data_IF_485091950117
#
_entry.id   IF_485091950117
#
_cell.length_a   1.000
_cell.length_b   1.000
_cell.length_c   1.000
_cell.angle_alpha   90.00
_cell.angle_beta   90.00
_cell.angle_gamma   90.00
#
_symmetry.space_group_name_H-M   'P 1'
#
loop_
_entity.id
_entity.type
_entity.pdbx_description
1 polymer ?
#
# COMPACT_ATOMS: atom_id res chain seq x y z
N UNK A 1 0.81 40.21 -10.47
CA UNK A 1 0.73 39.95 -9.04
C UNK A 1 -0.82 39.66 -8.77
N UNK A 2 -1.92 39.92 -9.25
CA UNK A 2 -3.27 39.27 -8.74
C UNK A 2 -3.50 37.75 -9.22
N UNK A 3 -2.78 37.01 -10.79
CA UNK A 3 -2.65 36.00 -11.22
C UNK A 3 -1.45 34.77 -10.42
N UNK A 4 -0.93 35.45 -9.89
CA UNK A 4 0.04 34.74 -9.06
C UNK A 4 -0.32 34.51 -7.67
N UNK A 5 -0.64 35.33 -7.14
CA UNK A 5 -2.05 35.19 -5.66
C UNK A 5 -2.51 33.98 -5.75
N UNK A 6 -3.81 34.07 -6.70
CA UNK A 6 -4.83 33.27 -7.02
C UNK A 6 -3.80 31.56 -7.42
N UNK A 7 -2.86 31.86 -8.28
CA UNK A 7 -1.85 30.32 -8.22
C UNK A 7 -1.82 29.65 -7.13
N UNK A 8 -0.89 30.67 -6.03
CA UNK A 8 -0.17 30.49 -4.97
C UNK A 8 -1.73 30.15 -3.81
N UNK A 9 -2.62 30.40 -3.70
CA UNK A 9 -3.96 29.98 -3.32
C UNK A 9 -4.76 28.95 -3.43
N UNK A 10 -4.50 28.59 -5.12
CA UNK A 10 -5.06 27.54 -5.36
C UNK A 10 -4.03 26.33 -4.97
N UNK A 11 -3.13 26.25 -4.99
CA UNK A 11 -2.06 25.19 -4.98
C UNK A 11 -1.96 25.03 -3.38
N UNK A 12 -1.53 25.87 -2.35
CA UNK A 12 -1.99 26.00 -0.93
C UNK A 12 -3.56 25.11 -0.65
N UNK A 13 -4.56 25.73 -0.89
CA UNK A 13 -5.86 24.97 -1.13
C UNK A 13 -6.29 23.08 -1.39
N UNK A 14 -5.38 23.41 -2.28
CA UNK A 14 -4.94 21.87 -2.67
C UNK A 14 -3.80 20.80 -2.00
N UNK A 15 -3.00 21.52 -1.51
CA UNK A 15 -2.05 21.16 -0.60
C UNK A 15 -2.84 20.73 0.40
N UNK A 16 -3.51 21.63 1.10
CA UNK A 16 -4.61 21.51 2.14
C UNK A 16 -5.79 20.77 1.89
N UNK A 17 -6.30 19.97 1.03
CA UNK A 17 -7.28 19.04 0.70
C UNK A 17 -6.61 17.64 0.78
N UNK A 18 -5.58 17.90 0.03
CA UNK A 18 -4.21 16.82 0.32
C UNK A 18 -3.81 16.03 1.52
N UNK A 19 -4.16 17.10 2.14
CA UNK A 19 -4.20 16.62 3.78
C UNK A 19 -4.99 16.39 4.62
N UNK A 20 -6.61 16.37 4.55
CA UNK A 20 -7.52 16.13 5.14
C UNK A 20 -7.70 14.78 4.75
N UNK A 21 -7.39 13.97 3.99
CA UNK A 21 -7.88 12.50 3.42
C UNK A 21 -7.36 11.56 4.86
N UNK A 22 -7.73 10.77 5.05
CA UNK A 22 -7.24 9.83 6.36
C UNK A 22 -6.09 8.65 5.60
N UNK A 23 -5.36 8.84 6.48
CA UNK A 23 -4.02 8.02 6.22
C UNK A 23 -4.08 6.99 7.10
N UNK A 24 -3.28 6.16 6.81
CA UNK A 24 -2.62 5.10 7.68
C UNK A 24 -1.09 4.60 7.47
N UNK A 25 -0.50 4.79 8.72
CA UNK A 25 1.09 4.19 9.01
C UNK A 25 1.13 2.61 9.86
N UNK A 26 1.61 1.95 9.19
CA UNK A 26 1.90 0.70 10.30
C UNK A 26 3.04 -0.27 9.61
N UNK A 27 2.82 -1.54 9.86
CA UNK A 27 3.69 -2.92 9.90
C UNK A 27 2.73 -3.78 8.78
N UNK A 28 3.57 -4.19 7.73
CA UNK A 28 2.67 -5.25 7.53
C UNK A 28 3.68 -6.52 7.50
N UNK A 29 3.38 -8.00 7.52
CA UNK A 29 4.17 -8.99 8.09
C UNK A 29 3.81 -10.06 6.99
N UNK A 30 4.68 -10.38 6.09
CA UNK A 30 4.49 -11.81 5.38
C UNK A 30 5.37 -12.78 5.22
N UNK A 31 6.00 -12.81 4.00
CA UNK A 31 7.15 -13.65 3.60
C UNK A 31 8.57 -12.62 4.71
N UNK A 32 8.28 -11.38 4.57
CA UNK A 32 8.76 -10.50 5.35
C UNK A 32 8.33 -9.15 6.23
N UNK A 33 9.46 -8.11 6.43
CA UNK A 33 8.66 -6.93 7.06
C UNK A 33 8.38 -5.89 6.14
N UNK A 34 7.54 -4.82 6.23
CA UNK A 34 7.04 -4.11 5.44
C UNK A 34 6.88 -2.36 6.44
N UNK A 35 7.21 -1.51 5.94
CA UNK A 35 6.40 -0.36 6.31
C UNK A 35 6.17 -0.02 5.30
N UNK A 36 4.87 -0.33 6.02
CA UNK A 36 3.34 0.51 4.81
C UNK A 36 2.69 1.35 5.49
N UNK A 37 2.22 2.86 4.11
CA UNK A 37 2.05 4.22 4.30
C UNK A 37 0.62 4.24 3.43
N UNK A 38 -0.67 4.39 3.89
CA UNK A 38 -1.47 4.57 3.20
C UNK A 38 -2.34 5.91 2.93
N UNK A 39 -2.92 5.98 1.89
CA UNK A 39 -3.77 7.44 1.66
C UNK A 39 -4.61 7.40 0.73
N UNK A 40 -6.04 7.98 1.65
CA UNK A 40 -7.33 7.98 1.10
C UNK A 40 -7.16 8.87 0.09
N UNK A 41 -8.00 8.80 -1.21
CA UNK A 41 -7.97 9.55 -2.29
C UNK A 41 -9.04 10.16 -2.72
N UNK A 42 -10.14 9.58 -3.54
CA UNK A 42 -11.21 9.70 -3.91
C UNK A 42 -12.15 8.80 -3.21
N UNK A 43 -13.02 9.10 -2.59
CA UNK A 43 -14.26 8.28 -2.19
C UNK A 43 -13.63 7.26 -1.00
N UNK A 44 -13.63 5.85 -1.32
CA UNK A 44 -13.28 4.97 -0.09
C UNK A 44 -11.72 4.56 -0.59
N UNK A 45 -11.39 5.08 -2.03
CA UNK A 45 -10.15 4.00 -2.64
C UNK A 45 -9.33 4.55 -1.87
N UNK A 46 -8.08 4.04 -1.95
CA UNK A 46 -6.72 4.36 -1.45
C UNK A 46 -5.57 4.25 -2.25
N UNK A 47 -4.29 4.80 -2.28
CA UNK A 47 -2.88 4.53 -2.58
C UNK A 47 -1.98 3.88 -1.26
N UNK A 48 -1.61 3.09 -1.39
CA UNK A 48 -0.41 2.16 -0.60
C UNK A 48 1.10 2.15 -0.99
N UNK A 49 1.57 2.81 0.15
CA UNK A 49 3.23 2.21 -0.47
C UNK A 49 3.97 1.76 0.79
N UNK A 50 4.94 0.60 0.21
CA UNK A 50 5.70 -0.05 1.36
C UNK A 50 7.06 0.10 0.87
N UNK A 51 7.51 -0.01 2.02
CA UNK A 51 9.01 -0.49 1.93
C UNK A 51 9.05 -1.47 2.81
N UNK A 52 10.00 -2.41 2.17
CA UNK A 52 10.05 -3.96 2.83
C UNK A 52 11.67 -4.31 2.76
N UNK A 53 10.74 -5.58 3.45
CA UNK A 53 13.05 -6.76 3.56
C UNK A 53 12.10 -7.79 3.42
N UNK A 54 12.36 -8.49 2.73
CA UNK A 54 11.99 -10.32 2.73
C UNK A 54 13.30 -10.93 2.31
N UNK A 55 12.71 -12.41 3.33
CA UNK A 55 13.76 -13.58 3.15
C UNK A 55 14.76 -13.66 4.86
N UNK A 56 14.52 -15.08 4.91
CA UNK A 56 14.72 -15.31 6.35
C UNK A 56 16.21 -14.75 7.20
N UNK A 57 17.27 -13.99 6.06
CA UNK A 57 18.08 -13.56 6.08
C UNK A 57 18.36 -11.87 6.33
N UNK A 58 16.11 -11.02 5.75
CA UNK A 58 16.52 -10.08 5.59
C UNK A 58 17.35 -9.51 4.47
N UNK A 59 18.00 -10.30 3.19
CA UNK A 59 18.93 -10.15 2.31
C UNK A 59 18.05 -9.39 1.03
N UNK A 60 17.34 -9.52 0.92
CA UNK A 60 15.96 -8.51 -0.17
C UNK A 60 15.16 -7.08 0.02
N UNK A 61 15.14 -6.64 -0.53
CA UNK A 61 14.78 -5.24 -0.37
C UNK A 61 13.74 -4.85 -1.09
N UNK A 62 12.67 -4.18 -1.37
CA UNK A 62 11.75 -4.00 -2.10
C UNK A 62 11.23 -2.38 -1.34
N UNK A 63 10.69 -2.15 -2.64
CA UNK A 63 9.25 -1.02 -2.76
C UNK A 63 8.42 -1.22 -3.67
N UNK A 64 6.98 -0.91 -3.02
CA UNK A 64 6.06 -1.28 -3.72
C UNK A 64 4.95 -0.48 -3.47
N UNK A 65 4.35 0.10 -4.42
CA UNK A 65 3.02 1.15 -4.73
C UNK A 65 1.94 0.59 -5.20
N UNK A 66 0.66 0.64 -4.18
CA UNK A 66 -0.45 0.69 -5.20
C UNK A 66 -1.80 1.18 -5.34
N UNK A 67 -2.33 1.08 -6.24
CA UNK A 67 -3.84 1.91 -5.62
C UNK A 67 -4.82 0.70 -5.55
N UNK A 68 -5.48 1.03 -4.85
CA UNK A 68 -6.73 0.20 -4.31
C UNK A 68 -8.00 0.57 -4.28
N UNK A 69 -9.14 -0.32 -4.97
CA UNK A 69 -10.22 0.17 -4.94
C UNK A 69 -10.96 -0.43 -3.88
N UNK A 70 -11.64 -0.10 -3.15
CA UNK A 70 -12.69 -0.64 -2.09
C UNK A 70 -14.08 -0.93 -3.38
N UNK A 71 -13.83 -2.26 -3.22
CA UNK A 71 -14.58 -3.28 -3.84
C UNK A 71 -16.52 -3.22 -2.69
N UNK A 72 -16.36 -3.60 -1.70
CA UNK A 72 -17.53 -3.18 -1.12
C UNK A 72 -16.99 -3.00 0.64
N UNK A 73 -18.16 -2.71 1.86
CA UNK A 73 -17.97 -2.52 2.82
C UNK A 73 -18.96 -3.63 3.73
N UNK A 74 -18.72 -4.60 4.15
CA UNK A 74 -19.73 -5.16 4.32
C UNK A 74 -20.07 -4.66 6.01
N UNK A 75 -21.76 -4.93 6.06
CA UNK A 75 -21.81 -4.56 7.82
C UNK A 75 -21.98 -5.78 8.80
N UNK A 76 -20.95 -6.49 8.72
CA UNK A 76 -20.54 -7.82 9.26
C UNK A 76 -20.64 -7.87 11.11
N UNK A 77 -20.16 -6.54 11.16
CA UNK A 77 -19.85 -6.10 13.00
C UNK A 77 -20.86 -4.81 13.42
N UNK A 78 -21.22 -4.68 14.54
CA UNK A 78 -22.07 -3.53 15.04
C UNK A 78 -21.35 -2.16 15.31
N UNK A 79 -19.84 -2.54 15.17
CA UNK A 79 -18.65 -1.79 15.15
C UNK A 79 -17.64 -1.92 14.31
N UNK A 80 -16.77 -0.67 14.02
CA UNK A 80 -16.03 -0.53 13.15
C UNK A 80 -16.76 -0.36 11.81
N UNK A 81 -15.34 -0.83 10.67
CA UNK A 81 -15.99 -0.79 9.82
C UNK A 81 -14.98 -1.62 8.78
N UNK A 82 -15.69 -2.33 8.01
CA UNK A 82 -14.65 -3.57 7.38
C UNK A 82 -15.01 -2.65 6.00
N UNK A 83 -13.34 -3.51 5.07
CA UNK A 83 -13.38 -2.76 3.61
C UNK A 83 -12.77 -4.04 2.70
N UNK A 84 -13.33 -4.24 1.49
CA UNK A 84 -12.59 -5.39 1.02
C UNK A 84 -12.70 -4.72 -0.09
N UNK A 85 -10.69 -4.73 -0.33
CA UNK A 85 -10.30 -4.29 -1.61
C UNK A 85 -9.73 -4.49 -2.78
N UNK A 86 -9.75 -4.28 -3.93
CA UNK A 86 -8.50 -5.35 -4.66
C UNK A 86 -7.94 -3.87 -5.45
N UNK A 87 -6.84 -4.14 -5.91
CA UNK A 87 -6.19 -2.99 -7.06
C UNK A 87 -4.57 -3.41 -7.77
N UNK A 88 -4.27 -2.61 -8.58
CA UNK A 88 -2.69 -2.63 -9.15
C UNK A 88 -1.98 -2.00 -8.35
N UNK A 89 -0.56 -2.52 -8.70
CA UNK A 89 0.37 -1.91 -8.23
C UNK A 89 1.83 -1.92 -9.06
N UNK A 90 2.90 -1.39 -8.76
CA UNK A 90 4.30 -1.80 -9.01
C UNK A 90 5.23 -1.94 -8.17
N UNK A 91 6.19 -2.85 -8.43
CA UNK A 91 7.44 -3.25 -7.66
C UNK A 91 8.55 -3.02 -7.82
N UNK A 92 9.50 -3.08 -7.03
CA UNK A 92 10.88 -2.98 -7.29
C UNK A 92 11.83 -3.58 -6.38
N UNK A 93 12.60 -4.70 -6.81
CA UNK A 93 13.17 -5.11 -5.97
C UNK A 93 14.31 -5.45 -6.26
N UNK A 94 14.96 -5.80 -5.32
CA UNK A 94 16.77 -5.78 -5.17
C UNK A 94 17.38 -6.74 -4.27
N UNK A 95 18.55 -8.17 -4.47
CA UNK A 95 19.33 -8.79 -3.60
C UNK A 95 20.93 -7.70 -3.82
N UNK A 96 21.26 -6.55 -2.72
CA UNK A 96 22.53 -6.64 -3.35
C UNK A 96 23.40 -7.32 -2.82
N UNK A 97 23.19 -8.40 -2.70
CA UNK A 97 24.69 -9.34 -2.16
C UNK A 97 25.22 -10.07 -3.85
N UNK A 98 23.73 -10.27 -4.43
CA UNK A 98 24.20 -10.81 -5.64
C UNK A 98 24.39 -9.73 -6.66
N UNK A 99 23.91 -8.56 -6.44
CA UNK A 99 23.67 -7.52 -7.85
C UNK A 99 22.63 -7.73 -8.65
N UNK A 100 21.65 -8.49 -7.88
CA UNK A 100 20.38 -8.67 -8.57
C UNK A 100 19.09 -7.35 -8.30
N UNK A 101 18.42 -6.88 -9.54
CA UNK A 101 17.48 -6.42 -9.72
C UNK A 101 16.43 -6.75 -10.33
N UNK A 102 15.10 -6.74 -10.14
CA UNK A 102 13.58 -6.86 -10.55
C UNK A 102 12.47 -5.89 -10.01
N UNK A 103 11.99 -5.53 -11.50
CA UNK A 103 11.25 -4.24 -11.35
C UNK A 103 9.99 -4.94 -11.97
N UNK A 104 8.51 -4.87 -11.49
CA UNK A 104 7.36 -4.85 -12.37
C UNK A 104 5.68 -4.58 -11.90
N UNK A 105 5.13 -5.59 -12.51
CA UNK A 105 3.51 -5.02 -11.67
C UNK A 105 3.03 -6.34 -10.77
N UNK A 106 2.28 -5.53 -9.83
CA UNK A 106 1.61 -6.33 -8.44
C UNK A 106 0.09 -6.15 -8.85
N UNK A 107 -0.47 -7.24 -7.99
CA UNK A 107 -1.70 -7.15 -7.66
C UNK A 107 -2.27 -6.98 -6.14
N UNK A 108 -2.95 -6.34 -5.80
CA UNK A 108 -3.11 -6.55 -4.30
C UNK A 108 -4.39 -7.31 -4.33
N UNK A 109 -5.50 -7.79 -3.45
CA UNK A 109 -6.26 -8.18 -2.91
C UNK A 109 -6.88 -8.20 -1.33
N UNK A 110 -7.76 -7.81 -0.94
CA UNK A 110 -7.11 -8.03 0.75
C UNK A 110 -8.54 -7.08 2.07
N UNK A 111 -8.80 -7.60 2.77
CA UNK A 111 -9.64 -7.25 3.55
C UNK A 111 -8.96 -6.42 4.45
N UNK A 112 -9.62 -5.25 5.09
CA UNK A 112 -9.37 -4.52 6.15
C UNK A 112 -10.33 -4.17 7.38
N UNK A 113 -10.21 -3.77 8.23
CA UNK A 113 -11.36 -4.14 9.34
C UNK A 113 -10.48 -2.66 10.30
N UNK A 114 -11.40 -1.72 10.32
CA UNK A 114 -11.12 -0.19 11.19
C UNK A 114 -11.89 -0.37 12.73
N UNK A 115 -10.84 0.18 13.39
CA UNK A 115 -11.67 -0.22 14.85
C UNK A 115 -12.07 1.71 14.89
N UNK A 116 -12.67 1.65 15.98
CA UNK A 116 -13.18 2.91 16.46
C UNK A 116 -12.31 3.71 17.34
N UNK A 117 -11.69 2.83 17.55
CA UNK A 117 -10.02 3.79 17.62
C UNK A 117 -8.61 3.68 17.02
N UNK A 118 -7.95 4.45 16.56
CA UNK A 118 -7.26 5.13 15.68
C UNK A 118 -6.12 3.72 14.84
N UNK A 119 -6.88 2.09 14.89
CA UNK A 119 -6.35 0.98 14.83
C UNK A 119 -6.80 0.40 13.48
N UNK A 120 -6.42 -0.12 12.37
CA UNK A 120 -6.58 -0.62 11.20
C UNK A 120 -5.38 -1.73 11.54
N UNK A 121 -6.68 -3.15 11.03
CA UNK A 121 -5.85 -4.36 11.02
C UNK A 121 -6.32 -4.66 9.35
N UNK A 122 -5.56 -5.40 8.61
CA UNK A 122 -5.76 -5.89 6.99
C UNK A 122 -5.39 -7.38 6.85
N UNK A 123 -5.84 -8.01 6.16
CA UNK A 123 -5.00 -9.50 5.85
C UNK A 123 -5.45 -8.66 3.87
N UNK A 124 -3.68 -9.07 3.30
CA UNK A 124 -4.00 -9.20 1.90
C UNK A 124 -3.13 -10.74 1.25
N UNK A 125 -3.32 -10.95 -0.08
CA UNK A 125 -2.58 -11.44 -0.57
C UNK A 125 -1.89 -10.93 -2.33
N UNK A 126 -0.55 -10.61 -2.39
CA UNK A 126 -0.18 -9.87 -3.22
C UNK A 126 0.79 -10.08 -4.52
N UNK A 127 0.33 -11.05 -5.55
CA UNK A 127 0.71 -11.47 -6.50
C UNK A 127 1.93 -10.77 -6.84
N UNK A 128 2.71 -10.87 -7.43
CA UNK A 128 4.00 -10.24 -8.16
C UNK A 128 4.20 -10.57 -9.60
N UNK A 129 4.66 -10.08 -10.22
CA UNK A 129 5.49 -10.56 -12.20
C UNK A 129 6.36 -9.13 -11.97
N UNK A 130 7.47 -9.75 -12.14
CA UNK A 130 8.94 -8.83 -12.09
C UNK A 130 9.87 -9.19 -13.01
N UNK A 131 10.67 -8.44 -13.89
CA UNK A 131 11.41 -8.61 -14.84
C UNK A 131 12.83 -8.37 -14.30
N UNK A 132 13.56 -9.03 -15.04
CA UNK A 132 15.06 -8.51 -14.14
C UNK A 132 16.22 -9.64 -14.13
N UNK A 133 17.29 -9.32 -13.96
CA UNK A 133 18.73 -10.31 -14.24
C UNK A 133 18.32 -11.51 -15.74
N UNK A 134 17.78 -10.83 -16.97
CA UNK A 134 17.69 -11.81 -17.60
C UNK A 134 16.30 -12.60 -18.03
N UNK A 135 15.36 -12.25 -16.64
CA UNK A 135 14.19 -13.50 -16.73
C UNK A 135 13.27 -12.82 -15.66
N UNK A 136 11.89 -13.94 -15.46
CA UNK A 136 10.54 -13.10 -14.75
C UNK A 136 10.80 -14.11 -13.67
N UNK A 137 10.28 -13.22 -12.55
CA UNK A 137 10.42 -13.71 -11.58
C UNK A 137 9.01 -13.25 -10.68
N UNK A 138 8.69 -14.51 -9.68
CA UNK A 138 7.24 -13.87 -9.50
C UNK A 138 6.91 -14.71 -7.88
N UNK A 139 6.51 -14.29 -7.15
CA UNK A 139 6.11 -15.05 -5.93
C UNK A 139 5.40 -15.74 -5.45
N UNK A 140 4.61 -16.23 -6.72
CA UNK A 140 3.11 -16.82 -6.63
C UNK A 140 2.00 -16.58 -6.40
N UNK A 141 0.79 -17.19 -6.83
CA UNK A 141 -0.36 -16.70 -6.33
C UNK A 141 -0.63 -16.35 -5.09
N UNK A 142 -0.33 -16.82 -3.92
CA UNK A 142 -0.63 -17.06 -2.24
C UNK A 142 0.56 -16.03 -1.48
N UNK A 143 1.07 -15.15 -2.10
CA UNK A 143 1.90 -14.29 -1.47
C UNK A 143 1.09 -13.39 -0.36
N UNK A 144 0.82 -14.24 1.24
CA UNK A 144 -0.04 -13.43 1.69
C UNK A 144 0.47 -12.91 2.63
N UNK A 145 0.07 -11.60 3.65
CA UNK A 145 0.41 -10.87 4.79
C UNK A 145 -0.95 -10.10 5.58
N UNK A 146 -0.28 -9.68 6.82
CA UNK A 146 -1.16 -9.67 8.14
C UNK A 146 -0.36 -8.05 7.98
N UNK A 147 -1.37 -7.09 8.13
CA UNK A 147 -1.02 -5.47 8.77
C UNK A 147 -1.85 -4.96 9.83
N UNK A 148 -0.99 -3.90 10.55
CA UNK A 148 -1.42 -3.53 11.70
C UNK A 148 -0.81 -1.98 11.15
N UNK A 149 -2.10 -0.84 10.95
CA UNK A 149 -1.78 0.13 11.06
C UNK A 149 -2.40 1.24 11.99
N UNK A 150 -1.71 2.04 12.09
CA UNK A 150 -2.30 3.40 13.48
C UNK A 150 -2.97 4.09 12.14
N UNK A 151 -4.13 4.35 11.92
CA UNK A 151 -5.11 5.25 11.32
C UNK A 151 -5.64 6.53 11.49
N UNK A 152 -5.61 7.81 10.70
CA UNK A 152 -5.39 9.12 11.71
C UNK A 152 -5.87 9.89 10.07
#
# INVERSE_FOLDING_TARGET
>A
MKKTLLIVVAVLGFAAVASAQPRAIGIRSGWGFDFSYEHTLKGPNFAEFEIGMDGYAFNAFHVDATYNFMIANPDWTPVGTWGIYAGPGVSAYMWPSESVFYAGVLGNVGLEYKFKFPLQLSVDVRPRIMFGNGGVWTDGLFYGGVSARYYF
#
